data_IF_310299234843
#
_entry.id   IF_310299234843
#
_cell.length_a   1.000
_cell.length_b   1.000
_cell.length_c   1.000
_cell.angle_alpha   90.00
_cell.angle_beta   90.00
_cell.angle_gamma   90.00
#
_symmetry.space_group_name_H-M   'P 1'
#
loop_
_entity.id
_entity.type
_entity.pdbx_description
1 polymer ?
#
# COMPACT_ATOMS: atom_id res chain seq x y z
N UNK A 1 -18.67 8.65 -13.11
CA UNK A 1 -18.05 9.74 -12.82
C UNK A 1 -19.11 10.64 -11.74
N UNK A 2 -18.69 10.35 -10.41
CA UNK A 2 -19.25 11.21 -9.55
C UNK A 2 -18.99 13.09 -9.51
N UNK A 3 -19.27 13.86 -9.68
CA UNK A 3 -19.44 14.93 -9.26
C UNK A 3 -20.29 15.73 -7.87
N UNK A 4 -19.54 15.90 -6.66
CA UNK A 4 -19.98 16.66 -5.88
C UNK A 4 -20.33 18.14 -5.71
N UNK A 5 -21.12 18.87 -5.91
CA UNK A 5 -21.25 20.01 -5.61
C UNK A 5 -21.12 20.51 -4.36
N UNK A 6 -20.27 21.33 -3.67
CA UNK A 6 -20.14 21.84 -2.69
C UNK A 6 -20.35 23.44 -2.55
N UNK A 7 -21.14 24.04 -1.15
CA UNK A 7 -21.39 25.00 -0.97
C UNK A 7 -20.18 25.79 -0.59
N UNK A 8 -20.42 27.21 -1.53
CA UNK A 8 -19.50 28.04 -1.43
C UNK A 8 -18.93 28.59 -1.06
N UNK A 9 -17.47 28.93 -0.79
CA UNK A 9 -16.60 29.83 0.24
C UNK A 9 -17.02 30.92 0.88
N UNK A 10 -18.01 31.35 0.61
CA UNK A 10 -18.21 33.27 1.22
C UNK A 10 -19.81 32.56 2.23
N UNK A 11 -19.76 31.06 2.62
CA UNK A 11 -20.97 31.13 3.91
C UNK A 11 -19.80 31.20 5.14
N UNK A 12 -20.48 32.01 6.25
CA UNK A 12 -19.64 32.63 7.00
C UNK A 12 -20.49 31.34 8.62
N UNK A 13 -20.56 30.03 7.74
CA UNK A 13 -20.89 29.02 8.60
C UNK A 13 -19.77 28.08 8.86
N UNK A 14 -19.27 27.85 9.77
CA UNK A 14 -18.73 26.93 10.02
C UNK A 14 -18.75 25.49 9.93
N UNK A 15 -19.78 25.30 10.03
CA UNK A 15 -20.49 23.74 9.68
C UNK A 15 -20.65 23.08 8.17
N UNK A 16 -20.86 24.52 7.22
CA UNK A 16 -20.90 24.27 5.74
C UNK A 16 -19.24 24.07 5.26
N UNK A 17 -18.61 24.75 5.46
CA UNK A 17 -16.85 24.45 5.46
C UNK A 17 -16.96 22.99 5.86
N UNK A 18 -16.90 22.11 7.27
CA UNK A 18 -16.83 21.22 7.15
C UNK A 18 -17.18 20.17 6.28
N UNK A 19 -18.52 20.38 5.78
CA UNK A 19 -18.78 19.52 4.58
C UNK A 19 -17.66 19.62 3.43
N UNK A 20 -17.98 20.39 3.18
CA UNK A 20 -16.58 20.58 1.91
C UNK A 20 -14.75 19.73 1.87
N UNK A 21 -14.54 19.67 3.44
CA UNK A 21 -13.25 19.78 3.68
C UNK A 21 -13.84 17.93 3.90
N UNK A 22 -14.61 17.66 4.25
CA UNK A 22 -14.85 15.76 4.14
C UNK A 22 -14.50 15.35 2.83
N UNK A 23 -15.13 16.46 1.57
CA UNK A 23 -15.10 15.85 0.48
C UNK A 23 -13.94 16.03 -0.23
N UNK A 24 -12.53 17.20 -0.12
CA UNK A 24 -11.97 17.32 -0.41
C UNK A 24 -10.61 15.84 -0.75
N UNK A 25 -10.25 15.31 1.04
CA UNK A 25 -9.11 14.18 1.04
C UNK A 25 -9.74 12.96 -0.46
N UNK A 26 -10.82 12.76 -0.68
CA UNK A 26 -11.33 12.06 -1.53
C UNK A 26 -11.41 11.78 -2.84
N UNK A 27 -11.66 13.73 -3.63
CA UNK A 27 -11.80 13.81 -4.31
C UNK A 27 -10.42 13.53 -5.33
N UNK A 28 -10.31 13.28 -6.94
CA UNK A 28 -9.38 13.15 -7.77
C UNK A 28 -8.76 14.48 -8.43
N UNK A 29 -9.97 15.20 -8.47
CA UNK A 29 -9.64 16.74 -9.41
C UNK A 29 -10.43 17.34 -8.25
N UNK A 30 -10.10 18.77 -7.92
CA UNK A 30 -10.56 19.89 -7.69
C UNK A 30 -11.07 20.59 -8.90
N UNK A 31 -12.60 21.03 -8.93
CA UNK A 31 -12.50 22.12 -9.90
C UNK A 31 -12.67 23.56 -8.87
N UNK A 32 -12.18 24.53 -9.24
CA UNK A 32 -11.90 25.66 -8.18
C UNK A 32 -12.41 26.68 -9.40
N UNK A 33 -14.26 27.10 -9.03
CA UNK A 33 -14.67 27.85 -9.73
C UNK A 33 -14.56 29.44 -9.39
N UNK A 34 -13.81 30.49 -9.83
CA UNK A 34 -13.72 31.25 -9.71
C UNK A 34 -14.51 32.47 -10.73
N UNK A 35 -15.16 33.67 -9.51
CA UNK A 35 -15.84 34.68 -10.35
C UNK A 35 -15.23 35.40 -10.97
N UNK A 36 -14.79 36.04 -12.76
CA UNK A 36 -14.32 36.94 -13.34
C UNK A 36 -14.76 38.38 -12.56
N UNK A 37 -15.73 38.94 -12.34
CA UNK A 37 -16.02 40.19 -11.17
C UNK A 37 -15.39 40.12 -10.06
N UNK A 38 -14.86 39.34 -8.96
CA UNK A 38 -14.13 39.04 -8.07
C UNK A 38 -13.48 38.06 -7.86
N UNK A 39 -11.93 37.92 -8.46
CA UNK A 39 -11.12 37.20 -8.63
C UNK A 39 -10.31 36.92 -7.25
N UNK A 40 -9.91 35.96 -6.59
CA UNK A 40 -9.31 35.35 -5.73
C UNK A 40 -10.01 36.30 -4.04
N UNK A 41 -11.05 36.16 -3.93
CA UNK A 41 -11.30 36.93 -2.35
C UNK A 41 -10.74 35.85 -1.26
N UNK A 42 -10.75 36.71 -0.11
CA UNK A 42 -9.78 36.15 1.06
C UNK A 42 -10.57 34.57 1.30
N UNK A 43 -11.82 34.53 1.04
CA UNK A 43 -12.09 33.35 2.36
C UNK A 43 -11.74 31.87 0.76
N UNK A 44 -11.69 32.34 -0.56
CA UNK A 44 -11.07 31.46 -1.78
C UNK A 44 -9.40 31.24 -1.45
N UNK A 45 -8.98 32.41 -1.25
CA UNK A 45 -7.30 32.49 -0.61
C UNK A 45 -7.16 31.22 0.29
N UNK A 46 -8.16 31.61 1.46
CA UNK A 46 -7.90 30.42 2.69
C UNK A 46 -8.40 29.56 2.22
N UNK A 47 -9.12 29.25 1.29
CA UNK A 47 -9.47 27.55 1.19
C UNK A 47 -8.49 26.74 0.35
N UNK A 48 -7.84 27.76 -0.62
CA UNK A 48 -6.90 27.36 -1.71
C UNK A 48 -5.61 26.83 -0.47
N UNK A 49 -5.29 27.51 0.23
CA UNK A 49 -4.46 27.06 1.57
C UNK A 49 -5.09 25.67 2.07
N UNK A 50 -6.13 25.51 2.72
CA UNK A 50 -6.35 24.27 3.37
C UNK A 50 -6.31 23.37 1.99
N UNK A 51 -6.39 23.34 1.06
CA UNK A 51 -6.71 22.36 -0.01
C UNK A 51 -4.87 21.70 -0.28
N UNK A 52 -3.78 22.76 -0.25
CA UNK A 52 -2.96 22.39 -0.18
C UNK A 52 -2.08 21.09 0.41
N UNK A 53 -2.47 21.13 1.54
CA UNK A 53 -2.31 20.19 2.35
C UNK A 53 -2.47 18.80 1.72
N UNK A 54 -3.50 18.60 1.23
CA UNK A 54 -4.06 17.35 0.61
C UNK A 54 -3.26 16.95 -0.90
N UNK A 55 -2.43 17.80 -1.39
CA UNK A 55 -1.78 17.61 -3.09
C UNK A 55 -2.13 16.93 -3.50
N UNK A 56 -3.42 17.45 -4.16
CA UNK A 56 -4.47 17.02 -5.20
C UNK A 56 -4.22 17.98 -6.23
N UNK A 57 -4.84 17.45 -7.43
CA UNK A 57 -4.68 18.30 -8.41
C UNK A 57 -6.00 19.32 -8.46
N UNK A 58 -5.69 20.36 -8.31
CA UNK A 58 -6.59 21.67 -8.91
C UNK A 58 -6.34 22.54 -10.04
N UNK A 59 -7.65 22.39 -10.50
CA UNK A 59 -8.14 23.05 -11.75
C UNK A 59 -8.53 24.37 -11.57
N UNK A 60 -8.55 25.03 -12.17
CA UNK A 60 -8.86 26.61 -11.83
C UNK A 60 -9.83 26.74 -13.33
N UNK A 61 -11.04 27.42 -12.75
CA UNK A 61 -11.85 27.76 -13.72
C UNK A 61 -12.60 29.34 -13.52
N UNK A 62 -11.93 30.53 -14.58
CA UNK A 62 -12.61 31.62 -14.71
C UNK A 62 -13.70 31.70 -15.24
N UNK A 63 -14.71 31.94 -14.51
CA UNK A 63 -16.15 31.86 -15.27
C UNK A 63 -16.73 33.02 -15.42
N UNK A 64 -17.67 33.44 -16.14
CA UNK A 64 -18.12 35.10 -16.50
C UNK A 64 -17.02 35.34 -17.67
N UNK A 65 -16.55 34.64 -17.97
CA UNK A 65 -15.15 35.34 -19.11
C UNK A 65 -15.85 36.39 -20.37
N UNK A 66 -16.93 36.31 -20.28
CA UNK A 66 -17.70 36.98 -20.85
C UNK A 66 -17.90 38.22 -20.64
N UNK A 67 -17.97 38.86 -19.06
CA UNK A 67 -17.28 40.06 -18.99
C UNK A 67 -16.40 40.95 -19.19
N UNK A 68 -15.47 40.33 -19.47
CA UNK A 68 -14.24 41.24 -20.23
C UNK A 68 -14.10 41.17 -21.87
N UNK A 69 -13.96 42.49 -21.79
CA UNK A 69 -14.61 42.77 -22.98
C UNK A 69 -13.43 42.51 -24.48
N UNK A 70 -11.85 42.93 -23.80
CA UNK A 70 -10.87 42.54 -24.38
C UNK A 70 -10.11 41.67 -23.50
N UNK A 71 -9.35 41.35 -24.85
CA UNK A 71 -8.44 40.09 -24.62
C UNK A 71 -7.52 40.28 -24.02
N UNK A 72 -6.58 41.41 -23.83
CA UNK A 72 -5.93 42.33 -22.73
C UNK A 72 -5.98 41.72 -21.62
N UNK A 73 -7.21 42.45 -20.81
CA UNK A 73 -7.34 42.40 -19.60
C UNK A 73 -7.91 41.09 -19.42
N UNK A 74 -8.54 40.07 -20.08
CA UNK A 74 -8.49 38.41 -19.59
C UNK A 74 -7.16 38.00 -19.54
N UNK A 75 -6.38 38.82 -20.37
CA UNK A 75 -4.84 38.06 -19.81
C UNK A 75 -4.04 38.34 -18.68
N UNK A 76 -4.57 39.50 -18.54
CA UNK A 76 -3.87 40.22 -16.99
C UNK A 76 -4.77 39.10 -15.96
N UNK A 77 -5.68 39.53 -15.48
CA UNK A 77 -6.43 38.42 -14.79
C UNK A 77 -5.90 36.77 -15.09
N UNK A 78 -5.94 36.49 -15.98
CA UNK A 78 -5.24 34.81 -16.08
C UNK A 78 -4.08 35.09 -15.50
N UNK A 79 -2.94 36.08 -15.52
CA UNK A 79 -1.93 35.82 -15.12
C UNK A 79 -1.72 36.38 -13.86
N UNK A 80 -2.59 37.26 -13.36
CA UNK A 80 -2.86 37.85 -11.82
C UNK A 80 -3.20 36.51 -11.13
N UNK A 81 -4.58 35.45 -11.53
CA UNK A 81 -4.43 34.35 -10.68
C UNK A 81 -3.49 33.22 -11.15
N UNK A 82 -3.14 32.68 -12.19
CA UNK A 82 -2.23 32.00 -11.74
C UNK A 82 -0.37 32.22 -11.35
N UNK A 83 -0.42 33.64 -11.09
CA UNK A 83 0.78 34.14 -10.31
C UNK A 83 0.70 34.17 -8.40
N UNK A 84 -0.69 34.33 -8.71
CA UNK A 84 -1.40 34.28 -6.95
C UNK A 84 -1.56 32.41 -6.66
N UNK A 85 -2.06 31.94 -7.65
CA UNK A 85 -2.22 30.73 -7.23
C UNK A 85 -1.11 29.36 -7.30
N UNK A 86 -0.06 29.99 -7.86
CA UNK A 86 1.52 29.56 -7.65
C UNK A 86 1.64 29.65 -6.13
N UNK A 87 1.71 30.71 -6.22
CA UNK A 87 2.09 30.70 -4.49
C UNK A 87 1.58 30.28 -3.59
N UNK A 88 0.44 29.90 -3.34
CA UNK A 88 -0.50 29.15 -2.95
C UNK A 88 -0.59 27.82 -2.57
N UNK A 89 -0.34 26.96 -4.23
CA UNK A 89 -0.39 25.91 -4.10
C UNK A 89 1.24 25.10 -4.09
N UNK A 90 2.12 26.18 -3.83
CA UNK A 90 3.09 25.74 -4.64
C UNK A 90 3.98 24.89 -5.64
N UNK A 91 2.95 25.20 -6.63
CA UNK A 91 3.05 24.17 -7.94
C UNK A 91 3.45 25.48 -8.76
N UNK A 92 4.32 25.06 -10.16
CA UNK A 92 4.63 25.42 -11.44
C UNK A 92 3.61 26.04 -12.49
N UNK A 93 2.76 24.33 -12.21
CA UNK A 93 2.07 24.01 -13.40
C UNK A 93 0.45 23.91 -13.02
N UNK A 94 -0.05 25.80 -12.60
CA UNK A 94 -1.17 25.87 -12.49
C UNK A 94 -2.21 25.95 -13.62
N UNK A 95 -3.57 25.04 -13.81
CA UNK A 95 -4.14 24.73 -15.04
C UNK A 95 -5.39 25.89 -14.69
N UNK A 96 -5.53 26.92 -15.48
CA UNK A 96 -6.51 28.04 -15.58
C UNK A 96 -7.19 27.77 -17.14
N UNK A 97 -8.89 27.68 -16.95
CA UNK A 97 -9.36 27.85 -18.08
C UNK A 97 -10.27 29.34 -17.89
N UNK A 98 -10.72 30.30 -18.86
CA UNK A 98 -11.03 31.36 -19.04
C UNK A 98 -12.63 30.44 -19.57
N UNK A 99 -13.79 30.53 -18.72
CA UNK A 99 -15.18 30.06 -19.44
C UNK A 99 -16.09 30.53 -19.00
N UNK A 100 -17.29 30.94 -20.06
CA UNK A 100 -18.44 31.09 -20.02
C UNK A 100 -19.63 30.45 -20.10
N UNK A 101 -19.92 30.17 -18.67
CA UNK A 101 -21.24 28.63 -18.36
C UNK A 101 -22.43 29.24 -18.84
N UNK A 102 -22.42 30.29 -19.42
CA UNK A 102 -23.69 30.97 -19.65
C UNK A 102 -23.53 30.70 -21.03
N UNK A 103 -22.92 31.40 -21.81
CA UNK A 103 -22.48 30.95 -23.54
C UNK A 103 -22.70 29.23 -23.65
N UNK A 104 -21.83 28.93 -22.73
CA UNK A 104 -21.64 26.70 -23.03
C UNK A 104 -22.95 26.27 -23.34
N UNK A 105 -24.08 27.07 -21.78
CA UNK A 105 -25.58 26.35 -21.75
C UNK A 105 -26.44 27.29 -22.78
N UNK A 106 -26.12 28.14 -22.88
CA UNK A 106 -27.17 28.44 -24.08
C UNK A 106 -26.63 27.68 -25.63
N UNK A 107 -25.45 27.78 -25.77
CA UNK A 107 -25.19 27.13 -27.14
C UNK A 107 -25.49 25.35 -27.24
N UNK A 108 -25.50 24.72 -25.80
CA UNK A 108 -25.85 23.24 -25.80
C UNK A 108 -27.26 23.36 -26.00
N UNK A 109 -28.35 24.24 -25.34
CA UNK A 109 -29.92 24.18 -25.39
C UNK A 109 -29.93 24.65 -26.77
N UNK A 110 -29.53 25.36 -27.33
CA UNK A 110 -29.95 25.60 -28.97
C UNK A 110 -29.35 24.03 -29.86
N UNK A 111 -28.52 23.59 -29.64
CA UNK A 111 -28.08 22.39 -29.89
C UNK A 111 -29.13 21.07 -30.08
N UNK A 112 -29.91 21.24 -28.99
CA UNK A 112 -30.78 20.66 -28.34
C UNK A 112 -32.39 20.85 -29.62
N UNK A 113 -32.45 22.22 -29.13
CA UNK A 113 -33.60 22.29 -30.34
C UNK A 113 -33.82 21.94 -31.43
N UNK A 114 -32.14 22.54 -32.14
CA UNK A 114 -32.18 22.12 -33.66
C UNK A 114 -32.12 20.83 -33.60
N UNK A 115 -32.01 19.79 -33.47
CA UNK A 115 -32.21 18.80 -33.56
C UNK A 115 -33.57 18.00 -34.50
N UNK A 116 -34.59 18.84 -34.33
CA UNK A 116 -35.93 18.90 -34.88
C UNK A 116 -36.71 19.41 -36.73
N UNK A 117 -35.47 20.33 -36.37
CA UNK A 117 -35.98 21.31 -38.10
C UNK A 117 -34.66 21.70 -38.40
N UNK A 118 -34.16 20.97 -39.86
CA UNK A 118 -33.52 21.47 -41.28
C UNK A 118 -32.45 22.31 -40.83
N UNK A 119 -31.53 22.10 -40.42
CA UNK A 119 -29.43 22.44 -41.30
C UNK A 119 -29.32 23.59 -41.67
N UNK A 120 -29.63 24.73 -40.92
CA UNK A 120 -29.20 26.11 -41.07
C UNK A 120 -28.40 26.67 -39.76
N UNK A 121 -26.63 26.80 -40.11
CA UNK A 121 -25.97 27.21 -39.64
C UNK A 121 -26.24 28.36 -39.01
N UNK A 122 -25.97 28.65 -37.55
CA UNK A 122 -25.79 30.06 -37.41
C UNK A 122 -24.85 30.87 -37.43
N UNK A 123 -24.60 32.30 -38.22
CA UNK A 123 -23.59 33.00 -38.42
C UNK A 123 -22.56 33.28 -37.53
N UNK A 124 -21.34 32.58 -38.03
CA UNK A 124 -19.98 32.51 -37.23
C UNK A 124 -18.97 33.43 -37.39
N UNK A 125 -18.73 34.12 -36.26
CA UNK A 125 -17.60 34.77 -35.56
C UNK A 125 -17.21 35.29 -34.86
N UNK A 126 -18.41 35.96 -34.07
CA UNK A 126 -18.25 36.56 -32.51
C UNK A 126 -18.14 35.67 -31.32
N UNK A 127 -18.90 34.49 -31.72
CA UNK A 127 -19.51 34.14 -30.59
C UNK A 127 -18.51 32.52 -30.42
N UNK A 128 -17.27 32.46 -31.42
CA UNK A 128 -16.53 31.01 -31.78
C UNK A 128 -15.43 31.41 -30.43
N UNK A 129 -15.05 31.90 -29.74
CA UNK A 129 -13.77 32.34 -28.73
C UNK A 129 -14.78 32.02 -27.92
N UNK A 130 -15.61 32.52 -27.10
CA UNK A 130 -16.49 32.58 -26.11
C UNK A 130 -17.09 30.70 -25.79
N UNK A 131 -17.11 30.16 -26.96
CA UNK A 131 -17.39 28.92 -26.87
C UNK A 131 -16.67 27.37 -26.76
N UNK A 132 -15.27 28.20 -27.53
CA UNK A 132 -14.00 27.38 -27.45
C UNK A 132 -13.21 27.09 -26.28
N UNK A 133 -13.51 28.28 -25.61
CA UNK A 133 -12.96 27.95 -24.34
C UNK A 133 -13.28 27.21 -23.05
N UNK A 134 -14.57 26.60 -23.33
CA UNK A 134 -15.39 25.63 -22.47
C UNK A 134 -14.98 24.36 -23.10
N UNK A 135 -15.18 24.26 -24.69
CA UNK A 135 -14.83 23.27 -25.25
C UNK A 135 -13.53 22.55 -24.72
N UNK A 136 -12.21 23.59 -24.59
CA UNK A 136 -10.94 23.49 -24.08
C UNK A 136 -10.92 22.65 -23.30
N UNK A 137 -11.72 23.03 -21.75
CA UNK A 137 -11.96 22.49 -20.34
C UNK A 137 -12.50 21.09 -20.44
N UNK A 138 -13.64 20.67 -21.29
CA UNK A 138 -14.59 19.84 -21.90
C UNK A 138 -13.30 18.57 -22.52
N UNK A 139 -12.56 19.09 -23.19
CA UNK A 139 -11.41 18.06 -24.08
C UNK A 139 -10.56 17.84 -22.67
N UNK A 140 -10.48 18.68 -22.06
CA UNK A 140 -9.22 18.43 -20.44
C UNK A 140 -9.85 17.34 -19.82
N UNK A 141 -11.79 17.66 -19.54
CA UNK A 141 -12.12 16.85 -18.23
C UNK A 141 -12.09 15.54 -19.02
N UNK A 142 -12.57 15.34 -20.38
CA UNK A 142 -12.74 13.81 -20.98
C UNK A 142 -11.44 13.38 -20.39
N UNK A 143 -10.46 14.01 -21.50
CA UNK A 143 -9.11 13.29 -21.16
C UNK A 143 -8.26 12.74 -19.91
N UNK A 144 -8.99 13.68 -18.87
CA UNK A 144 -8.69 13.07 -17.52
C UNK A 144 -9.42 11.78 -16.86
N UNK A 145 -10.72 11.99 -17.40
CA UNK A 145 -11.54 11.07 -16.91
C UNK A 145 -11.07 9.22 -17.29
N UNK A 146 -10.36 9.51 -19.03
CA UNK A 146 -10.11 8.62 -19.81
C UNK A 146 -9.09 7.81 -18.96
N UNK A 147 -8.87 6.69 -18.78
CA UNK A 147 -7.92 5.83 -18.38
C UNK A 147 -6.64 5.50 -19.50
N UNK A 148 -7.27 5.63 -20.42
CA UNK A 148 -6.33 5.35 -21.78
C UNK A 148 -5.10 6.38 -22.14
N UNK A 149 -5.60 7.88 -21.36
CA UNK A 149 -4.73 9.16 -21.80
C UNK A 149 -3.75 9.14 -20.68
N UNK A 150 -2.72 10.11 -20.70
CA UNK A 150 -1.56 10.57 -20.11
C UNK A 150 -2.06 10.71 -18.63
N UNK A 151 -2.86 11.43 -18.61
CA UNK A 151 -3.91 12.29 -17.21
C UNK A 151 -4.62 11.75 -16.85
N UNK A 152 -5.19 10.07 -17.25
CA UNK A 152 -5.90 9.03 -16.71
C UNK A 152 -4.89 8.51 -15.93
N UNK A 153 -4.19 7.80 -16.67
CA UNK A 153 -2.53 7.23 -16.35
C UNK A 153 -2.09 7.68 -14.84
N UNK A 154 -2.04 9.46 -14.80
CA UNK A 154 -1.70 9.92 -13.45
C UNK A 154 -2.93 10.01 -13.13
N UNK A 155 -4.02 10.04 -13.13
CA UNK A 155 -4.67 10.14 -11.75
C UNK A 155 -4.59 8.43 -11.03
N UNK A 156 -4.89 7.25 -12.05
CA UNK A 156 -4.20 5.56 -11.70
C UNK A 156 -3.38 6.07 -10.31
N UNK A 157 -2.00 6.30 -10.99
CA UNK A 157 -0.71 6.56 -10.08
C UNK A 157 -1.05 7.15 -8.82
N UNK A 158 -1.67 8.63 -8.94
CA UNK A 158 -1.38 9.16 -7.28
C UNK A 158 -2.66 8.15 -6.54
N UNK A 159 -3.50 7.55 -7.02
CA UNK A 159 -4.59 6.82 -6.71
C UNK A 159 -3.82 5.78 -5.68
N UNK A 160 -3.32 5.07 -6.21
CA UNK A 160 -2.99 3.93 -6.19
C UNK A 160 -1.53 3.76 -5.35
N UNK A 161 -0.78 5.09 -5.37
CA UNK A 161 0.63 5.51 -4.45
C UNK A 161 0.44 5.29 -3.13
N UNK A 162 -0.83 5.53 -2.60
CA UNK A 162 -0.50 4.97 -0.88
C UNK A 162 -0.63 3.82 -0.80
N UNK A 163 -1.98 2.94 -1.54
CA UNK A 163 -1.98 1.86 -1.91
C UNK A 163 -0.93 0.70 -1.49
N UNK A 164 -0.27 1.09 -2.58
CA UNK A 164 0.82 0.26 -3.16
C UNK A 164 2.17 0.74 -1.97
N UNK A 165 2.42 1.46 -1.62
CA UNK A 165 3.43 1.71 -0.44
C UNK A 165 2.84 1.23 0.74
N UNK A 166 1.99 1.03 1.22
CA UNK A 166 1.27 0.44 2.52
C UNK A 166 1.48 -1.03 2.16
N UNK A 167 1.01 -1.42 1.03
CA UNK A 167 1.18 -2.93 0.63
C UNK A 167 2.55 -3.62 0.17
N UNK A 168 3.79 -2.51 0.17
CA UNK A 168 5.43 -2.88 0.06
C UNK A 168 5.94 -2.85 1.62
N UNK A 169 5.55 -1.87 2.05
CA UNK A 169 5.89 -2.30 3.83
C UNK A 169 5.32 -3.40 4.63
N UNK A 170 3.74 -4.03 4.43
CA UNK A 170 3.21 -5.20 4.67
C UNK A 170 3.83 -6.26 4.31
N UNK A 171 4.49 -6.29 2.70
CA UNK A 171 5.60 -7.18 2.88
C UNK A 171 6.72 -7.41 3.32
N UNK A 172 7.32 -6.25 3.02
CA UNK A 172 8.45 -6.36 3.83
C UNK A 172 8.84 -6.94 5.67
N UNK A 173 7.66 -6.42 6.07
CA UNK A 173 7.28 -6.76 7.44
C UNK A 173 7.19 -7.93 7.78
N UNK A 174 6.54 -8.44 6.55
CA UNK A 174 5.84 -10.04 6.46
C UNK A 174 7.21 -10.95 5.97
N UNK A 175 8.02 -10.41 5.24
CA UNK A 175 9.12 -11.32 4.75
C UNK A 175 10.42 -11.29 5.72
N UNK A 176 10.56 -10.12 6.38
CA UNK A 176 11.27 -10.30 8.06
C UNK A 176 10.82 -10.84 8.93
N UNK A 177 9.44 -11.16 9.10
CA UNK A 177 8.72 -12.19 10.22
C UNK A 177 8.93 -13.75 9.99
N UNK A 178 8.80 -13.96 8.48
CA UNK A 178 9.22 -15.22 7.84
C UNK A 178 10.83 -15.75 7.63
N UNK A 179 11.52 -15.08 7.74
CA UNK A 179 12.77 -14.88 7.60
C UNK A 179 13.16 -15.25 9.44
N UNK A 180 13.03 -14.21 10.05
CA UNK A 180 12.92 -15.45 11.72
C UNK A 180 12.87 -16.17 12.03
N UNK A 181 11.69 -16.11 11.66
CA UNK A 181 10.78 -17.59 12.16
C UNK A 181 11.56 -19.21 11.51
N UNK A 182 11.86 -18.77 10.19
CA UNK A 182 12.80 -19.80 9.35
C UNK A 182 13.99 -20.02 10.24
N UNK A 183 14.81 -19.04 10.16
CA UNK A 183 16.30 -19.24 11.51
C UNK A 183 15.49 -19.62 12.70
N UNK A 184 14.49 -19.42 13.18
CA UNK A 184 14.44 -20.39 14.96
C UNK A 184 14.33 -21.56 14.43
N UNK A 185 13.52 -22.01 13.27
CA UNK A 185 12.98 -22.76 13.40
C UNK A 185 14.49 -24.07 12.75
N UNK A 186 15.62 -23.44 11.95
CA UNK A 186 16.43 -24.04 11.35
C UNK A 186 17.53 -24.05 13.18
N UNK A 187 17.43 -23.09 13.69
CA UNK A 187 18.23 -23.56 15.40
C UNK A 187 17.90 -24.44 15.77
N UNK A 188 16.31 -25.10 16.17
CA UNK A 188 15.46 -25.30 17.00
C UNK A 188 16.08 -26.91 15.89
N UNK A 189 15.90 -27.26 14.89
CA UNK A 189 16.08 -28.18 14.21
C UNK A 189 17.82 -28.55 14.39
N UNK A 190 18.86 -27.95 14.68
CA UNK A 190 20.15 -28.50 14.68
C UNK A 190 20.44 -28.66 16.31
N UNK A 191 19.54 -27.98 17.18
CA UNK A 191 19.78 -28.36 18.40
C UNK A 191 18.76 -29.81 18.82
N UNK A 192 17.94 -30.30 17.88
CA UNK A 192 17.37 -31.32 17.93
C UNK A 192 17.83 -32.19 17.16
N UNK A 193 18.72 -32.08 16.33
CA UNK A 193 19.74 -33.34 15.68
C UNK A 193 21.02 -33.35 16.69
N UNK A 194 21.46 -32.42 17.24
CA UNK A 194 22.67 -32.49 18.33
C UNK A 194 21.86 -33.35 19.47
N UNK A 195 20.60 -33.01 20.13
CA UNK A 195 20.30 -33.90 21.37
C UNK A 195 20.19 -35.48 20.90
N UNK A 196 19.73 -36.14 19.78
CA UNK A 196 19.68 -37.07 19.27
C UNK A 196 20.79 -37.78 19.09
N UNK A 197 22.47 -37.12 18.55
CA UNK A 197 23.65 -37.67 18.36
C UNK A 197 23.80 -38.06 19.70
N UNK A 198 23.46 -36.55 21.06
CA UNK A 198 24.16 -37.18 22.40
C UNK A 198 23.20 -38.56 22.94
N UNK A 199 22.19 -38.48 22.45
CA UNK A 199 21.61 -39.62 23.17
C UNK A 199 21.71 -40.71 22.37
N UNK A 200 21.79 -41.18 21.50
CA UNK A 200 22.33 -42.10 20.63
C UNK A 200 23.99 -42.36 21.43
N UNK A 201 25.00 -41.74 21.62
CA UNK A 201 26.15 -41.92 22.15
C UNK A 201 26.08 -42.24 23.13
N UNK A 202 24.78 -41.58 24.14
CA UNK A 202 24.73 -42.48 25.41
C UNK A 202 23.99 -43.72 25.41
N UNK A 203 23.25 -43.72 24.29
CA UNK A 203 22.79 -45.69 24.08
C UNK A 203 24.03 -46.28 23.92
N UNK A 204 24.78 -46.42 23.31
CA UNK A 204 25.91 -46.90 22.64
C UNK A 204 26.96 -47.36 23.95
N UNK A 205 26.70 -46.13 24.27
CA UNK A 205 27.97 -46.37 26.05
C UNK A 205 27.38 -47.41 27.00
N UNK A 206 26.26 -47.45 27.10
CA UNK A 206 25.34 -47.99 28.43
C UNK A 206 25.27 -49.72 27.79
N UNK A 207 25.15 -49.76 26.13
CA UNK A 207 25.23 -50.43 26.03
C UNK A 207 26.67 -51.62 25.92
N UNK A 208 27.32 -51.14 25.78
CA UNK A 208 29.17 -51.74 25.78
C UNK A 208 29.27 -52.02 27.61
N UNK A 209 28.94 -50.82 28.01
CA UNK A 209 29.20 -51.12 29.34
C UNK A 209 28.27 -52.35 30.09
N UNK A 210 26.85 -52.69 29.60
CA UNK A 210 26.22 -53.78 30.05
C UNK A 210 26.79 -54.82 29.10
N UNK A 211 27.61 -54.63 28.40
CA UNK A 211 27.92 -55.69 27.85
C UNK A 211 29.59 -56.21 28.66
N UNK A 212 29.95 -55.22 28.69
CA UNK A 212 31.54 -55.30 29.45
C UNK A 212 30.71 -55.99 30.82
N UNK A 213 29.83 -55.63 31.72
CA UNK A 213 29.75 -56.46 32.61
C UNK A 213 29.13 -57.21 32.85
N UNK A 214 28.21 -57.97 31.86
CA UNK A 214 27.83 -59.29 31.52
C UNK A 214 29.05 -60.09 31.61
N UNK A 215 29.75 -59.60 30.32
CA UNK A 215 31.37 -60.78 30.42
C UNK A 215 32.27 -60.57 31.44
N UNK A 216 32.38 -59.78 32.39
CA UNK A 216 32.70 -59.63 33.43
C UNK A 216 32.30 -60.86 35.02
N UNK A 217 30.65 -60.54 34.88
CA UNK A 217 29.92 -60.71 35.50
C UNK A 217 30.18 -63.14 35.36
N UNK A 218 30.19 -63.34 33.99
CA UNK A 218 30.20 -64.76 33.41
C UNK A 218 31.09 -65.05 33.70
N UNK A 219 32.28 -64.53 33.52
CA UNK A 219 33.78 -64.58 33.76
C UNK A 219 34.09 -65.07 35.28
N UNK A 220 33.24 -64.29 36.31
CA UNK A 220 33.35 -64.61 37.79
C UNK A 220 32.98 -65.88 37.89
N UNK A 221 31.36 -66.15 37.23
CA UNK A 221 30.72 -67.11 37.22
C UNK A 221 31.46 -68.09 37.08
N UNK A 222 32.23 -68.59 35.94
CA UNK A 222 33.00 -69.35 35.61
C UNK A 222 34.17 -69.78 36.40
N UNK A 223 34.67 -68.66 36.87
CA UNK A 223 36.06 -69.20 37.31
C UNK A 223 35.16 -69.88 39.07
N UNK A 224 34.34 -69.20 39.70
CA UNK A 224 33.89 -70.00 40.96
C UNK A 224 33.02 -71.37 40.65
N UNK A 225 32.80 -71.73 39.48
CA UNK A 225 31.71 -73.14 39.37
C UNK A 225 33.45 -73.97 38.90
N UNK A 226 34.52 -73.24 38.32
CA UNK A 226 35.47 -74.38 38.23
C UNK A 226 36.19 -74.53 39.67
N UNK A 227 36.53 -73.81 40.25
CA UNK A 227 36.87 -73.67 41.62
C UNK A 227 36.38 -74.65 42.58
N UNK A 228 35.07 -74.45 42.74
CA UNK A 228 34.17 -75.49 43.00
C UNK A 228 34.39 -76.84 42.70
N UNK A 229 34.44 -77.20 41.31
CA UNK A 229 34.59 -78.52 40.61
C UNK A 229 35.75 -78.86 41.00
N UNK A 230 37.07 -78.04 41.18
CA UNK A 230 38.12 -78.90 41.48
C UNK A 230 38.08 -79.32 43.14
N UNK A 231 37.45 -78.56 44.04
CA UNK A 231 37.06 -78.51 45.39
C UNK A 231 36.54 -79.92 45.37
N UNK A 232 35.71 -79.98 44.91
CA UNK A 232 34.40 -81.38 44.91
C UNK A 232 35.28 -82.69 44.35
N UNK A 233 35.98 -82.09 43.48
CA UNK A 233 37.06 -83.42 42.84
C UNK A 233 38.03 -83.90 44.31
N UNK A 234 38.54 -82.58 44.27
CA UNK A 234 39.81 -83.18 45.28
C UNK A 234 39.52 -83.98 46.86
N UNK A 235 38.13 -83.55 47.26
CA UNK A 235 37.17 -83.88 48.44
C UNK A 235 37.34 -85.24 47.92
N UNK A 236 36.95 -85.51 46.56
CA UNK A 236 36.38 -87.51 46.34
C UNK A 236 37.52 -87.94 46.07
N UNK A 237 38.91 -87.25 45.76
CA UNK A 237 39.62 -88.29 45.48
C UNK A 237 40.40 -88.62 46.80
N UNK A 238 40.40 -87.52 47.79
CA UNK A 238 40.95 -87.45 49.41
C UNK A 238 39.90 -88.96 49.78
N UNK A 239 38.46 -88.87 49.64
CA UNK A 239 37.76 -89.79 50.48
C UNK A 239 37.76 -91.25 49.55
N UNK A 240 37.99 -91.32 48.43
CA UNK A 240 38.72 -92.50 47.71
C UNK A 240 40.06 -92.79 48.14
N UNK A 241 40.80 -92.09 48.29
CA UNK A 241 42.14 -92.67 49.35
C UNK A 241 42.20 -92.69 50.71
N UNK A 242 41.47 -92.39 51.62
CA UNK A 242 40.89 -93.44 52.46
C UNK A 242 40.45 -94.00 53.10
N UNK A 243 39.15 -94.36 51.97
CA UNK A 243 38.61 -96.02 51.59
C UNK A 243 39.39 -97.06 51.25
N UNK A 244 40.33 -96.69 50.27
CA UNK A 244 41.46 -98.10 50.00
C UNK A 244 42.50 -98.01 51.04
N UNK A 245 42.85 -96.96 51.88
CA UNK A 245 43.93 -97.17 53.31
C UNK A 245 43.01 -98.10 54.23
N UNK A 246 41.78 -97.77 54.31
CA UNK A 246 40.78 -98.64 55.29
C UNK A 246 40.36 -100.04 54.70
N UNK A 247 40.72 -100.72 53.06
CA UNK A 247 40.66 -101.98 52.91
C UNK A 247 42.17 -102.87 53.02
#
# INVERSE_FOLDING_TARGET
MNIVDTPGTNVILQRQQRLTEEFVPRADLLLFVISADRPLTESEVAFLRYTQQWKKKVVFLLNKSDLYQNASELKEAISFIKENARKFLNTEDVLLYPVSARSALEAKLLSFSNTGIDGREPSASESHWKVSNFSEFEKFLYSFLDGSTRMGMERMKLKLETPIAIAERLLSACETLVKEDCQKAFQDLKFVTELVDSVQDYATKMENESIYWRRKTLSLVWFWHSCLCMHTRAFRNELLTLLNIMS
#
